data_IF_226342982214
#
_entry.id   IF_226342982214
#
_cell.length_a   1.000
_cell.length_b   1.000
_cell.length_c   1.000
_cell.angle_alpha   90.00
_cell.angle_beta   90.00
_cell.angle_gamma   90.00
#
_symmetry.space_group_name_H-M   'P 1'
#
loop_
_entity.id
_entity.type
_entity.pdbx_description
1 polymer ?
#
# COMPACT_ATOMS: atom_id res chain seq x y z
N UNK A 1 -4.27 7.07 19.48
CA UNK A 1 -3.91 5.85 19.21
C UNK A 1 -5.15 4.57 18.31
N UNK A 2 -6.46 5.41 19.11
CA UNK A 2 -7.45 4.14 18.59
C UNK A 2 -7.95 5.04 17.25
N UNK A 3 -7.72 6.26 16.55
CA UNK A 3 -7.69 7.08 15.29
C UNK A 3 -6.93 6.55 14.68
N UNK A 4 -5.65 6.39 15.13
CA UNK A 4 -4.91 5.71 13.79
C UNK A 4 -5.05 4.21 13.44
N UNK A 5 -5.41 3.33 14.41
CA UNK A 5 -5.55 1.92 14.27
C UNK A 5 -7.04 2.41 13.44
N UNK A 6 -7.90 2.93 13.31
CA UNK A 6 -9.34 3.16 12.43
C UNK A 6 -9.13 3.43 11.05
N UNK A 7 -7.71 4.54 10.97
CA UNK A 7 -7.56 4.76 9.96
C UNK A 7 -6.70 3.99 8.79
N UNK A 8 -6.02 3.28 9.56
CA UNK A 8 -4.99 2.42 9.06
C UNK A 8 -6.00 1.09 8.21
N UNK A 9 -7.18 0.58 9.62
CA UNK A 9 -7.99 -0.63 8.50
C UNK A 9 -8.67 0.00 7.46
N UNK A 10 -9.65 1.01 7.99
CA UNK A 10 -10.37 1.97 6.73
C UNK A 10 -9.21 1.64 5.44
N UNK A 11 -7.95 1.92 5.32
CA UNK A 11 -7.13 1.78 4.24
C UNK A 11 -7.05 0.63 3.71
N UNK A 12 -6.61 -0.16 4.52
CA UNK A 12 -6.61 -1.53 4.22
C UNK A 12 -7.81 -2.42 3.82
N UNK A 13 -9.06 -1.85 4.41
CA UNK A 13 -10.39 -2.77 3.52
C UNK A 13 -10.90 -2.29 2.40
N UNK A 14 -10.63 -0.87 2.20
CA UNK A 14 -10.23 -0.13 0.68
C UNK A 14 -9.69 -0.91 -0.14
N UNK A 15 -8.41 -1.38 0.22
CA UNK A 15 -7.70 -1.75 -0.80
C UNK A 15 -7.68 -3.49 -0.70
N UNK A 16 -8.48 -4.16 -0.27
CA UNK A 16 -8.79 -5.55 -0.05
C UNK A 16 -9.89 -6.32 -0.84
N UNK A 17 -10.77 -4.63 -0.78
CA UNK A 17 -12.51 -4.71 -1.20
C UNK A 17 -12.39 -4.67 -2.37
N UNK A 18 -11.43 -3.72 -3.38
CA UNK A 18 -10.72 -3.13 -4.09
C UNK A 18 -12.29 -2.67 -5.17
N UNK A 19 -12.81 -1.70 -4.78
CA UNK A 19 -14.43 -1.15 -5.50
C UNK A 19 -13.91 -1.14 -6.73
N UNK A 20 -12.72 -0.34 -7.50
CA UNK A 20 -12.36 0.10 -8.66
C UNK A 20 -11.71 -1.22 -9.44
N UNK A 21 -11.75 -2.16 -8.94
CA UNK A 21 -11.16 -3.53 -10.08
C UNK A 21 -9.64 -2.84 -10.23
N UNK A 22 -8.57 -2.06 -9.67
CA UNK A 22 -7.16 -2.32 -9.71
C UNK A 22 -6.79 -3.59 -9.68
N UNK A 23 -5.95 -3.66 -10.72
CA UNK A 23 -4.96 -5.12 -10.92
C UNK A 23 -3.72 -5.17 -9.41
N UNK A 24 -3.72 -6.19 -8.89
CA UNK A 24 -2.33 -6.65 -7.59
C UNK A 24 -3.39 -5.94 -6.54
N UNK A 25 -4.31 -5.25 -6.44
CA UNK A 25 -5.01 -4.98 -5.11
C UNK A 25 -5.56 -6.18 -4.36
N UNK A 26 -5.26 -5.89 -2.74
CA UNK A 26 -6.11 -7.11 -2.00
C UNK A 26 -5.25 -7.22 -0.29
N UNK A 27 -6.19 -8.25 0.18
CA UNK A 27 -5.41 -8.43 1.63
C UNK A 27 -3.99 -8.35 1.81
N UNK A 28 -3.18 -9.03 0.76
CA UNK A 28 -1.86 -8.53 0.80
C UNK A 28 -1.31 -7.62 -0.06
N UNK A 29 -1.74 -6.66 -0.57
CA UNK A 29 -1.40 -5.82 -1.42
C UNK A 29 -1.97 -4.40 -1.09
N UNK A 30 -1.87 -3.78 -0.20
CA UNK A 30 -2.92 -2.66 0.41
C UNK A 30 -2.01 -1.10 0.70
N UNK A 31 -2.19 0.35 1.02
CA UNK A 31 -1.36 1.10 1.34
C UNK A 31 -1.44 2.36 0.51
N UNK A 32 -3.00 2.95 0.87
CA UNK A 32 -2.71 4.40 0.12
C UNK A 32 -2.19 5.40 0.50
N UNK A 33 -1.27 6.08 0.46
CA UNK A 33 -0.86 7.50 1.05
C UNK A 33 0.39 8.61 -0.36
N UNK A 34 0.53 9.41 0.45
CA UNK A 34 1.40 10.05 -0.78
C UNK A 34 2.30 9.72 -1.43
N UNK A 35 2.42 9.50 -2.73
CA UNK A 35 3.44 8.54 -3.41
C UNK A 35 3.83 9.27 -4.59
N UNK A 36 4.58 9.35 -5.50
CA UNK A 36 4.98 9.25 -7.30
C UNK A 36 3.89 8.19 -7.74
N UNK A 37 3.38 8.67 -8.76
CA UNK A 37 2.61 8.03 -9.86
C UNK A 37 3.10 8.18 -11.34
N UNK A 38 2.28 7.77 -12.27
CA UNK A 38 2.37 7.79 -13.67
C UNK A 38 1.41 9.24 -14.28
N UNK A 39 0.73 9.86 -12.90
CA UNK A 39 0.18 11.30 -13.17
C UNK A 39 0.66 12.40 -12.27
N UNK A 40 2.32 12.07 -12.00
CA UNK A 40 2.67 13.03 -11.07
C UNK A 40 3.31 12.42 -9.59
N UNK A 41 3.02 13.31 -8.70
CA UNK A 41 2.86 13.33 -7.32
C UNK A 41 1.14 13.33 -7.01
N UNK A 42 0.59 12.31 -6.11
CA UNK A 42 -0.82 12.30 -5.36
C UNK A 42 -0.71 12.15 -4.40
N UNK A 43 -1.85 12.78 -3.38
CA UNK A 43 -2.11 12.32 -2.33
C UNK A 43 -3.10 11.68 -2.70
N UNK A 44 -2.70 9.94 -2.51
CA UNK A 44 -3.35 8.75 -2.80
C UNK A 44 -4.17 8.29 -1.56
N UNK A 45 -5.44 7.86 -1.50
CA UNK A 45 -6.05 7.66 -0.12
C UNK A 45 -7.65 7.06 -0.24
N UNK A 46 -8.26 6.58 0.10
CA UNK A 46 -9.27 5.61 -0.55
C UNK A 46 -10.35 6.24 -1.13
N UNK A 47 -11.02 7.40 -0.75
CA UNK A 47 -11.21 8.36 -1.46
C UNK A 47 -10.91 9.02 -3.13
N UNK A 48 -9.89 9.11 -2.68
CA UNK A 48 -8.78 9.23 -3.68
C UNK A 48 -7.53 8.40 -4.39
N UNK A 49 -8.24 7.24 -5.01
CA UNK A 49 -7.78 5.81 -5.14
C UNK A 49 -7.23 5.87 -6.96
N UNK A 50 -5.80 5.84 -7.52
CA UNK A 50 -5.31 5.81 -8.57
C UNK A 50 -4.93 4.79 -8.80
N UNK A 51 -4.78 3.68 -8.70
CA UNK A 51 -3.97 2.25 -8.77
C UNK A 51 -2.77 2.03 -8.22
N UNK A 52 -2.40 3.00 -7.69
CA UNK A 52 -1.18 3.06 -7.10
C UNK A 52 -0.78 2.59 -5.44
N UNK A 53 0.05 1.92 -5.16
CA UNK A 53 0.62 1.42 -3.96
C UNK A 53 1.45 1.82 -3.28
N UNK A 54 1.74 2.38 -2.18
CA UNK A 54 2.56 3.17 -1.97
C UNK A 54 3.40 2.33 -0.18
N UNK A 55 4.59 1.46 -0.78
CA UNK A 55 4.48 0.24 0.61
C UNK A 55 5.01 1.00 1.79
N UNK A 56 5.43 2.71 1.83
CA UNK A 56 5.79 3.35 3.30
C UNK A 56 4.06 3.18 3.75
N UNK A 57 3.05 3.09 3.52
CA UNK A 57 1.68 3.09 3.82
C UNK A 57 1.38 2.69 4.80
N UNK A 58 1.39 0.82 4.38
CA UNK A 58 1.14 -0.57 4.75
C UNK A 58 2.22 -0.60 5.60
N UNK A 59 3.60 -0.59 5.75
CA UNK A 59 4.98 -1.00 6.18
C UNK A 59 5.14 0.21 7.56
N UNK A 60 4.54 1.16 7.45
CA UNK A 60 4.59 2.24 8.75
C UNK A 60 3.64 1.82 9.90
N UNK A 61 3.08 1.41 9.12
CA UNK A 61 1.65 0.87 9.89
C UNK A 61 1.24 -0.23 10.95
N UNK A 62 2.75 -0.76 10.86
CA UNK A 62 2.85 -1.68 11.77
C UNK A 62 2.63 -1.79 13.10
N UNK A 63 3.09 -0.76 13.95
CA UNK A 63 2.38 -0.68 15.21
C UNK A 63 0.87 -0.88 15.26
N UNK A 64 -0.32 -0.58 14.13
CA UNK A 64 -1.28 -0.25 14.20
C UNK A 64 -2.39 -1.76 13.27
N UNK A 65 -1.61 -2.46 12.40
CA UNK A 65 -1.90 -3.46 12.00
C UNK A 65 -0.82 -4.57 11.65
N UNK A 66 -0.22 -5.07 12.51
CA UNK A 66 0.79 -5.41 12.38
C UNK A 66 0.70 -7.18 11.56
N UNK A 67 -0.61 -7.92 11.59
CA UNK A 67 -0.56 -8.75 10.83
C UNK A 67 -0.60 -8.75 9.40
N UNK A 68 -1.47 -7.17 9.36
CA UNK A 68 -1.72 -7.15 8.08
C UNK A 68 -0.60 -6.49 7.12
N UNK A 69 0.15 -5.69 7.52
CA UNK A 69 1.33 -5.31 7.30
C UNK A 69 2.27 -6.02 7.33
N UNK A 70 2.74 -7.33 8.11
CA UNK A 70 3.56 -8.07 7.23
C UNK A 70 3.17 -9.28 6.24
N UNK A 71 2.16 -9.12 6.27
CA UNK A 71 1.40 -9.71 4.77
C UNK A 71 1.86 -9.19 3.83
N UNK A 72 1.49 -7.89 3.90
CA UNK A 72 2.03 -6.61 2.52
C UNK A 72 3.31 -7.04 2.79
N UNK A 73 4.31 -6.78 3.87
CA UNK A 73 5.93 -7.08 3.71
C UNK A 73 6.44 -8.13 2.65
N UNK A 74 5.68 -9.15 2.93
CA UNK A 74 5.95 -10.33 2.91
C UNK A 74 5.49 -10.68 1.34
N UNK A 75 4.75 -10.04 0.78
CA UNK A 75 4.08 -10.33 -0.65
C UNK A 75 4.49 -9.52 -1.51
N UNK A 76 5.34 -8.37 -0.96
CA UNK A 76 6.07 -6.99 -1.68
C UNK A 76 7.38 -8.15 -1.88
N UNK A 77 8.16 -8.74 -1.31
CA UNK A 77 9.51 -9.65 -0.97
C UNK A 77 9.24 -10.90 -2.03
N UNK A 78 7.95 -11.08 -2.66
CA UNK A 78 7.97 -12.05 -3.62
C UNK A 78 7.41 -11.28 -4.95
N UNK A 79 7.32 -10.02 -4.80
CA UNK A 79 7.68 -9.06 -6.85
C UNK A 79 9.12 -9.48 -7.45
N UNK A 80 9.54 -9.58 -8.45
CA UNK A 80 10.36 -10.11 -9.19
C UNK A 80 11.33 -8.52 -8.17
N UNK A 81 12.13 -8.86 -8.26
CA UNK A 81 13.63 -8.48 -7.42
C UNK A 81 13.93 -7.35 -8.97
N UNK A 82 14.34 -6.26 -8.36
CA UNK A 82 14.65 -5.24 -9.40
C UNK A 82 13.48 -4.41 -9.75
N UNK A 83 11.89 -4.78 -9.44
CA UNK A 83 11.06 -4.14 -10.15
C UNK A 83 10.62 -3.33 -8.94
N UNK A 84 9.92 -3.37 -7.55
CA UNK A 84 9.81 -2.82 -6.35
C UNK A 84 10.77 -2.84 -5.05
N UNK A 85 11.79 -3.65 -5.70
CA UNK A 85 13.19 -3.59 -4.77
C UNK A 85 14.68 -3.17 -5.17
N UNK A 86 15.21 -2.22 -4.62
CA UNK A 86 16.26 -1.60 -4.85
C UNK A 86 17.52 -1.61 -4.09
N UNK A 87 18.28 -0.73 -3.75
CA UNK A 87 19.45 -0.68 -2.99
C UNK A 87 19.32 -0.08 -1.54
N UNK A 88 17.99 0.78 -1.56
CA UNK A 88 17.28 1.64 -0.62
C UNK A 88 15.86 0.86 0.09
N UNK A 89 15.79 -0.14 -0.41
CA UNK A 89 14.53 -1.01 0.34
C UNK A 89 13.28 -1.21 -0.83
N UNK A 90 11.89 -0.22 -0.59
CA UNK A 90 11.17 -0.31 -1.52
C UNK A 90 10.72 0.81 -2.12
N UNK A 91 11.17 0.43 -3.53
CA UNK A 91 10.28 2.07 -4.39
C UNK A 91 9.89 2.67 -3.18
N UNK A 92 9.57 3.68 -4.10
CA UNK A 92 8.72 4.93 -3.41
C UNK A 92 7.17 4.15 -3.71
N UNK A 93 6.20 4.21 -4.92
CA UNK A 93 5.11 3.68 -5.29
C UNK A 93 5.36 2.59 -6.43
N UNK A 94 4.47 1.84 -6.63
CA UNK A 94 4.13 1.01 -7.64
C UNK A 94 2.13 0.91 -8.27
N UNK A 95 2.57 0.43 -9.20
CA UNK A 95 1.36 -0.39 -9.78
C UNK A 95 1.53 -1.45 -10.46
N UNK A 96 0.20 -2.33 -11.32
CA UNK A 96 0.15 -3.32 -11.81
C UNK A 96 -0.27 -3.70 -12.81
#
# INVERSE_FOLDING_TARGET
WQQNVAHTRINYEHCARNPHGHSGYGADCWGLTSGHGPYGYVAHAPDHDRGVITPSAALSSLPYAPVESMRALRYFLTKPLHRIWGNFGFVDSFSE
#
